data_IF_340525864710
#
_entry.id   IF_340525864710
#
_cell.length_a   1.000
_cell.length_b   1.000
_cell.length_c   1.000
_cell.angle_alpha   90.00
_cell.angle_beta   90.00
_cell.angle_gamma   90.00
#
_symmetry.space_group_name_H-M   'P 1'
#
loop_
_entity.id
_entity.type
_entity.pdbx_description
1 polymer ?
#
# COMPACT_ATOMS: atom_id res chain seq x y z
N UNK A 1 20.24 -25.18 25.82
CA UNK A 1 19.19 -24.29 25.90
C UNK A 1 19.21 -23.21 24.84
N UNK A 2 20.04 -22.33 23.97
CA UNK A 2 20.47 -21.40 23.39
C UNK A 2 19.55 -22.11 21.87
N UNK A 3 19.67 -23.07 21.38
CA UNK A 3 18.91 -23.59 20.60
C UNK A 3 17.54 -23.48 20.47
N UNK A 4 16.93 -23.86 21.99
CA UNK A 4 15.62 -23.85 21.83
C UNK A 4 14.73 -22.46 22.20
N UNK A 5 15.78 -21.51 22.51
CA UNK A 5 15.81 -20.05 22.28
C UNK A 5 15.51 -19.62 20.76
N UNK A 6 16.38 -19.84 20.07
CA UNK A 6 16.57 -19.51 18.81
C UNK A 6 15.52 -20.14 18.01
N UNK A 7 14.74 -21.53 18.18
CA UNK A 7 13.77 -21.33 17.49
C UNK A 7 12.37 -21.59 17.71
N UNK A 8 12.13 -20.78 19.08
CA UNK A 8 10.86 -20.26 19.22
C UNK A 8 11.25 -19.32 18.95
N UNK A 9 12.21 -18.38 18.68
CA UNK A 9 12.17 -16.73 18.15
C UNK A 9 11.36 -16.81 16.62
N UNK A 10 12.15 -18.15 15.62
CA UNK A 10 11.78 -18.49 14.71
C UNK A 10 10.71 -18.55 14.46
N UNK A 11 9.92 -19.18 15.43
CA UNK A 11 8.28 -19.78 15.13
C UNK A 11 7.47 -18.57 15.23
N UNK A 12 7.87 -17.49 16.49
CA UNK A 12 6.93 -16.58 16.54
C UNK A 12 7.29 -15.39 15.42
N UNK A 13 8.44 -15.54 14.78
CA UNK A 13 8.64 -14.55 13.86
C UNK A 13 8.06 -14.99 12.65
N UNK A 14 7.64 -16.17 12.07
CA UNK A 14 7.03 -16.96 11.13
C UNK A 14 5.30 -16.90 11.58
N UNK A 15 4.90 -17.29 12.51
CA UNK A 15 3.70 -16.95 13.19
C UNK A 15 2.92 -15.45 13.07
N UNK A 16 3.89 -14.31 12.77
CA UNK A 16 3.57 -12.79 12.82
C UNK A 16 3.38 -12.58 11.61
N UNK A 17 4.69 -13.05 10.70
CA UNK A 17 4.20 -12.59 9.24
C UNK A 17 2.78 -13.53 8.39
N UNK A 18 2.08 -14.77 8.94
CA UNK A 18 1.32 -15.53 8.61
C UNK A 18 -0.05 -14.73 9.08
N UNK A 19 -0.12 -14.18 10.32
CA UNK A 19 -1.21 -12.87 10.55
C UNK A 19 -0.92 -11.93 9.67
N UNK A 20 0.29 -10.83 9.32
CA UNK A 20 0.21 -10.17 8.56
C UNK A 20 0.12 -10.57 6.95
N UNK A 21 0.21 -11.32 6.63
CA UNK A 21 -0.06 -12.13 5.09
C UNK A 21 -1.97 -12.10 5.24
N UNK A 22 -1.96 -12.87 6.28
CA UNK A 22 -3.62 -12.66 6.24
C UNK A 22 -4.44 -11.24 6.62
N UNK A 23 -3.78 -10.84 6.75
CA UNK A 23 -4.26 -9.44 6.60
C UNK A 23 -4.03 -8.09 4.83
N UNK A 24 -3.00 -8.38 4.80
CA UNK A 24 -2.15 -7.83 4.02
C UNK A 24 -2.38 -8.73 2.83
N UNK A 25 -3.36 -9.46 1.59
CA UNK A 25 -3.32 -9.97 0.92
C UNK A 25 -2.62 -9.95 -0.28
N UNK A 26 -1.89 -10.09 -1.01
CA UNK A 26 -0.79 -10.28 -2.12
C UNK A 26 0.25 -9.58 -2.29
N UNK A 27 1.10 -9.95 -1.04
CA UNK A 27 2.35 -9.40 -0.52
C UNK A 27 3.20 -9.34 -1.71
N UNK A 28 3.69 -8.29 -2.19
CA UNK A 28 4.61 -8.67 -3.56
C UNK A 28 6.21 -8.67 -2.91
N UNK A 29 6.87 -8.83 -3.70
CA UNK A 29 8.08 -9.26 -3.31
C UNK A 29 8.51 -8.50 -2.05
N UNK A 30 9.18 -7.22 -2.31
CA UNK A 30 9.32 -5.71 -2.09
C UNK A 30 8.36 -5.77 -0.45
N UNK A 31 6.80 -6.03 -0.41
CA UNK A 31 6.70 -5.53 0.44
C UNK A 31 6.53 -7.05 2.04
N UNK A 32 6.86 -7.91 0.89
CA UNK A 32 7.64 -9.11 1.56
C UNK A 32 8.88 -8.89 2.93
N UNK A 33 9.40 -8.45 1.93
CA UNK A 33 11.21 -7.63 2.12
C UNK A 33 10.58 -6.56 3.69
N UNK A 34 9.70 -5.76 3.15
CA UNK A 34 9.50 -4.97 4.46
C UNK A 34 9.06 -4.81 5.33
N UNK A 35 7.94 -5.64 5.47
CA UNK A 35 7.38 -6.73 6.38
C UNK A 35 8.39 -7.43 7.12
N UNK A 36 9.16 -7.92 6.73
CA UNK A 36 10.49 -8.65 7.53
C UNK A 36 11.15 -7.98 8.29
N UNK A 37 11.91 -6.85 7.72
CA UNK A 37 12.39 -5.82 7.97
C UNK A 37 12.01 -5.16 9.39
N UNK A 38 10.52 -5.00 9.06
CA UNK A 38 9.66 -4.20 10.21
C UNK A 38 9.45 -5.24 11.43
N UNK A 39 9.41 -6.38 11.45
CA UNK A 39 8.98 -7.47 12.33
C UNK A 39 10.29 -7.61 13.62
N UNK A 40 11.44 -7.92 12.38
CA UNK A 40 12.78 -7.95 13.05
C UNK A 40 13.20 -6.65 14.01
N UNK A 41 13.05 -5.69 13.59
CA UNK A 41 13.25 -3.91 14.24
C UNK A 41 12.02 -3.94 15.61
N UNK A 42 10.81 -5.07 15.70
CA UNK A 42 10.32 -5.18 16.82
C UNK A 42 8.83 -4.30 16.70
N UNK A 43 8.39 -3.86 15.42
CA UNK A 43 6.98 -3.27 14.90
C UNK A 43 5.59 -3.92 15.38
N UNK A 44 5.38 -3.26 15.30
CA UNK A 44 3.45 -4.07 15.91
C UNK A 44 2.68 -4.85 14.42
N UNK A 45 1.98 -5.26 14.98
CA UNK A 45 1.46 -5.62 12.88
C UNK A 45 0.26 -4.43 13.26
N UNK A 46 0.06 -4.00 13.63
CA UNK A 46 -0.47 -2.39 13.29
C UNK A 46 0.02 -1.44 12.74
N UNK A 47 1.21 -1.11 13.01
CA UNK A 47 2.37 -0.19 12.56
C UNK A 47 2.42 -0.88 11.31
N UNK A 48 2.79 -2.38 11.06
CA UNK A 48 3.40 -2.75 9.52
C UNK A 48 2.18 -2.75 8.73
N UNK A 49 0.78 -3.30 9.39
CA UNK A 49 -0.02 -2.96 8.12
C UNK A 49 -1.03 -1.04 8.06
N UNK A 50 -0.54 -0.29 8.66
CA UNK A 50 -0.49 1.03 8.76
C UNK A 50 0.43 1.17 7.27
N UNK A 51 1.90 0.96 7.77
CA UNK A 51 2.64 1.33 6.58
C UNK A 51 2.88 0.39 5.21
N UNK A 52 2.34 -1.02 5.44
CA UNK A 52 1.99 -1.13 3.57
C UNK A 52 0.90 -0.62 2.98
N UNK A 53 -0.24 -0.50 3.73
CA UNK A 53 -1.05 0.28 3.00
C UNK A 53 -0.97 1.89 2.82
N UNK A 54 -0.25 2.18 3.60
CA UNK A 54 0.35 3.63 2.92
C UNK A 54 1.41 3.75 1.98
N UNK A 55 2.27 3.07 1.75
CA UNK A 55 3.26 2.77 0.37
C UNK A 55 2.00 2.06 -1.15
N UNK A 56 1.57 1.03 -0.61
CA UNK A 56 0.28 0.94 -1.75
C UNK A 56 -0.47 2.39 -2.22
N UNK A 57 -0.91 3.06 -1.27
CA UNK A 57 -1.81 4.45 -1.96
C UNK A 57 -1.02 5.24 -2.13
N UNK A 58 0.42 5.59 -1.67
CA UNK A 58 1.40 6.09 -2.28
C UNK A 58 1.41 5.97 -3.73
N UNK A 59 2.10 4.70 -4.14
CA UNK A 59 2.08 4.11 -5.59
C UNK A 59 0.79 4.20 -6.45
N UNK A 60 -0.14 4.01 -5.69
CA UNK A 60 -1.74 4.46 -6.42
C UNK A 60 -1.97 5.49 -7.16
N UNK A 61 -1.53 6.48 -5.70
CA UNK A 61 -1.64 8.35 -6.36
C UNK A 61 -0.75 8.54 -7.69
N UNK A 62 0.87 7.99 -7.64
CA UNK A 62 1.54 8.31 -8.32
C UNK A 62 0.82 7.75 -9.51
N UNK A 63 0.20 6.70 -9.89
CA UNK A 63 -0.09 5.64 -11.00
C UNK A 63 -1.11 6.80 -11.68
N UNK A 64 -2.64 6.98 -10.81
CA UNK A 64 -3.08 7.96 -11.41
C UNK A 64 -2.70 9.56 -11.82
N UNK A 65 -1.80 9.93 -10.95
CA UNK A 65 -1.40 11.25 -11.70
C UNK A 65 -0.70 11.15 -12.69
N UNK A 66 0.20 9.86 -13.26
CA UNK A 66 0.75 9.73 -14.66
C UNK A 66 -0.56 9.92 -15.72
N UNK A 67 -1.49 8.87 -14.83
CA UNK A 67 -2.41 9.08 -16.12
C UNK A 67 -3.42 9.88 -16.56
N UNK A 68 -3.60 11.29 -15.49
CA UNK A 68 -3.83 12.05 -15.71
C UNK A 68 -3.04 13.08 -16.62
N UNK A 69 -1.76 12.60 -16.19
CA UNK A 69 -0.92 13.56 -17.22
C UNK A 69 -0.66 13.43 -18.56
N UNK A 70 -0.71 12.67 -18.61
CA UNK A 70 -0.98 11.70 -20.15
C UNK A 70 -2.15 11.89 -20.86
N UNK A 71 -3.34 12.13 -19.95
CA UNK A 71 -4.91 12.70 -20.47
C UNK A 71 -4.70 14.24 -20.97
N UNK A 72 -4.06 14.85 -20.33
CA UNK A 72 -3.98 16.46 -20.86
C UNK A 72 -4.15 17.25 -19.71
N UNK A 73 -4.56 17.03 -18.34
CA UNK A 73 -4.67 17.44 -17.00
C UNK A 73 -3.20 18.60 -16.58
N UNK A 74 -3.50 19.51 -16.45
CA UNK A 74 -2.32 20.43 -15.25
C UNK A 74 -1.79 19.93 -14.46
N UNK A 75 -0.89 19.69 -13.59
CA UNK A 75 -0.60 19.54 -12.65
C UNK A 75 -1.05 20.12 -11.04
N UNK A 76 -1.70 21.58 -11.26
CA UNK A 76 -2.13 22.06 -10.69
C UNK A 76 -3.59 21.14 -10.22
N UNK A 77 -4.42 20.90 -11.49
CA UNK A 77 -5.79 20.02 -11.87
C UNK A 77 -5.32 18.58 -10.78
N UNK A 78 -4.61 18.11 -11.24
CA UNK A 78 -4.47 16.79 -11.12
C UNK A 78 -4.21 16.74 -9.21
N UNK A 79 -3.09 17.95 -8.96
CA UNK A 79 -3.23 17.24 -7.08
C UNK A 79 -4.88 17.54 -6.80
N UNK A 80 -5.76 18.49 -6.92
CA UNK A 80 -6.85 18.59 -6.06
C UNK A 80 -7.84 17.41 -6.88
N UNK A 81 -7.85 17.38 -7.98
CA UNK A 81 -8.87 15.34 -8.10
C UNK A 81 -8.25 14.42 -7.48
N UNK A 82 -6.98 14.44 -7.26
CA UNK A 82 -6.48 12.86 -6.56
C UNK A 82 -6.75 13.44 -5.00
N UNK A 83 -6.81 14.58 -4.87
CA UNK A 83 -7.16 15.12 -3.27
C UNK A 83 -8.83 14.71 -3.16
N UNK A 84 -9.79 14.68 -4.04
CA UNK A 84 -10.92 14.70 -3.85
C UNK A 84 -11.69 13.23 -3.98
N UNK A 85 -10.59 12.03 -4.85
CA UNK A 85 -10.66 10.94 -4.63
C UNK A 85 -10.05 9.90 -3.82
N UNK A 86 -9.31 10.65 -3.06
CA UNK A 86 -8.31 10.02 -1.93
C UNK A 86 -9.01 8.86 -1.20
N UNK A 87 -10.56 8.94 -1.05
CA UNK A 87 -10.80 8.26 -0.07
C UNK A 87 -11.15 6.57 -1.09
N UNK A 88 -11.67 6.87 -2.52
CA UNK A 88 -11.66 5.74 -3.36
C UNK A 88 -9.81 5.21 -3.53
N UNK A 89 -9.44 6.18 -4.02
CA UNK A 89 -7.85 5.45 -3.33
C UNK A 89 -7.41 4.45 -2.19
N UNK A 90 -7.81 4.99 -1.15
CA UNK A 90 -7.98 4.09 0.33
C UNK A 90 -8.42 2.93 0.35
N UNK A 91 -9.48 3.02 -0.63
CA UNK A 91 -10.59 1.88 -0.61
C UNK A 91 -10.44 0.50 -1.48
N UNK A 92 -9.22 0.38 -2.42
CA UNK A 92 -8.76 -0.52 -2.92
C UNK A 92 -9.51 -0.52 -4.27
N UNK A 93 -10.48 0.35 -4.56
CA UNK A 93 -11.10 0.28 -5.64
C UNK A 93 -10.21 0.65 -7.03
N UNK A 94 -10.19 -0.42 -8.33
CA UNK A 94 -9.74 -0.31 -9.60
C UNK A 94 -9.15 0.96 -10.27
N UNK A 95 -8.21 1.29 -10.57
CA UNK A 95 -7.87 2.71 -10.53
C UNK A 95 -8.00 3.16 -12.19
N UNK A 96 -8.11 2.73 -12.65
CA UNK A 96 -8.43 3.20 -13.81
C UNK A 96 -9.94 3.25 -14.08
N UNK A 97 -10.87 2.84 -13.21
CA UNK A 97 -12.62 3.59 -12.90
C UNK A 97 -12.46 4.69 -12.18
N UNK A 98 -11.49 4.83 -11.33
CA UNK A 98 -11.08 6.07 -10.75
C UNK A 98 -10.97 7.06 -11.60
N UNK A 99 -9.90 6.53 -12.54
CA UNK A 99 -9.26 7.61 -13.47
C UNK A 99 -10.58 8.07 -14.76
N UNK A 100 -10.95 6.23 -15.08
CA UNK A 100 -12.56 7.07 -16.15
C UNK A 100 -13.62 8.28 -15.45
N UNK A 101 -13.77 8.22 -13.96
CA UNK A 101 -14.52 8.67 -13.40
C UNK A 101 -14.21 10.08 -13.49
N UNK A 102 -12.96 10.35 -12.87
CA UNK A 102 -12.28 11.77 -13.23
C UNK A 102 -12.47 12.42 -14.47
N UNK A 103 -11.85 11.48 -15.48
CA UNK A 103 -12.18 12.39 -16.89
C UNK A 103 -13.25 12.95 -17.33
N UNK A 104 -14.58 11.51 -16.76
CA UNK A 104 -16.30 11.95 -17.25
C UNK A 104 -16.28 12.84 -16.62
N UNK A 105 -16.44 13.27 -15.64
CA UNK A 105 -16.47 14.67 -14.49
C UNK A 105 -15.67 15.45 -14.96
N UNK A 106 -14.57 15.50 -15.28
CA UNK A 106 -13.73 16.77 -15.39
C UNK A 106 -12.94 17.06 -16.87
N UNK A 107 -12.86 18.23 -17.53
CA UNK A 107 -12.49 18.56 -18.78
C UNK A 107 -10.92 18.72 -18.57
N UNK A 108 -10.16 18.15 -19.47
CA UNK A 108 -8.52 18.24 -19.11
C UNK A 108 -7.81 20.16 -19.19
#
# INVERSE_FOLDING_TARGET
MEWLKKRIGEFLIMAEKMKIRAILKGLNPVESLLVDSMIEEGFSEADIVVQIRSVRLGARIEILKAMLKEAGFSEGHINDLVGKDIRDLRSGKNIEEIFEKIKSGNKP
#
